data_IF_657211436872
#
_entry.id   IF_657211436872
#
_cell.length_a   1.000
_cell.length_b   1.000
_cell.length_c   1.000
_cell.angle_alpha   90.00
_cell.angle_beta   90.00
_cell.angle_gamma   90.00
#
_symmetry.space_group_name_H-M   'P 1'
#
loop_
_entity.id
_entity.type
_entity.pdbx_description
1 polymer ?
#
# COMPACT_ATOMS: atom_id res chain seq x y z
N UNK A 1 3.52 -5.47 10.76
CA UNK A 1 1.91 -5.96 9.87
C UNK A 1 2.20 -7.28 9.65
N UNK A 2 1.10 -8.36 9.76
CA UNK A 2 1.36 -9.56 9.27
C UNK A 2 0.94 -9.89 8.03
N UNK A 3 -0.02 -9.11 7.16
CA UNK A 3 -0.40 -9.44 6.10
C UNK A 3 -0.77 -7.85 5.53
N UNK A 4 -0.12 -7.22 4.40
CA UNK A 4 -0.87 -5.66 3.94
C UNK A 4 -2.43 -6.36 2.66
N UNK A 5 -2.41 -7.48 2.35
CA UNK A 5 -3.12 -7.52 1.50
C UNK A 5 -4.63 -7.21 1.96
N UNK A 6 -4.56 -7.73 3.66
CA UNK A 6 -5.97 -7.87 4.52
C UNK A 6 -6.05 -6.20 4.97
N UNK A 7 -5.24 -5.44 5.09
CA UNK A 7 -5.00 -4.40 5.44
C UNK A 7 -5.81 -3.02 4.80
N UNK A 8 -5.49 -3.83 2.85
CA UNK A 8 -5.71 -2.79 2.28
C UNK A 8 -7.11 -3.07 2.21
N UNK A 9 -7.54 -4.20 1.97
CA UNK A 9 -8.52 -4.88 1.97
C UNK A 9 -9.73 -4.22 3.00
N UNK A 10 -9.55 -4.03 4.30
CA UNK A 10 -9.95 -3.14 5.28
C UNK A 10 -10.36 -2.02 5.17
N UNK A 11 -9.32 -1.35 4.25
CA UNK A 11 -9.65 0.10 4.40
C UNK A 11 -10.31 0.38 2.47
N UNK A 12 -10.56 -0.80 2.07
CA UNK A 12 -11.74 -0.64 0.53
C UNK A 12 -10.61 -0.47 -0.55
N UNK A 13 -9.47 -1.35 -0.22
CA UNK A 13 -8.42 -0.87 -1.61
C UNK A 13 -7.87 -1.89 -1.93
N UNK A 14 -7.46 -2.22 -3.07
CA UNK A 14 -6.89 -3.42 -3.55
C UNK A 14 -5.28 -3.15 -3.15
N UNK A 15 -5.09 -4.57 -2.74
CA UNK A 15 -3.49 -4.42 -2.70
C UNK A 15 -2.23 -3.80 -3.18
N UNK A 16 -2.74 -4.31 -4.48
CA UNK A 16 -2.26 -3.50 -6.32
C UNK A 16 -2.04 -1.69 -6.02
N UNK A 17 -3.57 -1.11 -5.59
CA UNK A 17 -3.34 0.61 -5.54
C UNK A 17 -2.38 0.46 -4.30
N UNK A 18 -2.53 -0.66 -3.23
CA UNK A 18 -1.10 -0.01 -2.01
C UNK A 18 0.08 -0.07 -2.14
N UNK A 19 0.51 -1.07 -3.18
CA UNK A 19 1.79 -0.82 -3.89
C UNK A 19 2.14 0.10 -4.61
N UNK A 20 1.04 0.94 -5.62
CA UNK A 20 1.25 1.85 -6.36
C UNK A 20 1.56 2.75 -5.76
N UNK A 21 1.17 3.64 -5.07
CA UNK A 21 1.62 4.15 -3.69
C UNK A 21 2.39 4.28 -2.29
N UNK A 22 3.02 3.21 -2.37
CA UNK A 22 4.31 2.94 -1.61
C UNK A 22 5.24 1.69 -2.49
N UNK A 23 5.93 1.97 -2.98
CA UNK A 23 6.94 1.36 -4.16
C UNK A 23 7.54 0.21 -3.36
N UNK A 24 8.10 0.85 -2.18
CA UNK A 24 8.78 -0.32 -1.04
C UNK A 24 7.99 -1.38 -0.69
N UNK A 25 6.76 -1.43 -0.97
CA UNK A 25 6.05 -2.72 -1.01
C UNK A 25 6.05 -3.84 -2.11
N UNK A 26 6.35 -3.49 -3.51
CA UNK A 26 6.67 -4.46 -4.29
C UNK A 26 7.85 -5.20 -4.18
N UNK A 27 8.89 -4.92 -3.41
CA UNK A 27 9.91 -5.91 -3.13
C UNK A 27 9.14 -6.30 -1.95
N UNK A 28 9.63 -8.21 -1.98
CA UNK A 28 9.22 -8.99 -1.05
C UNK A 28 9.72 -8.62 0.33
N UNK A 29 11.07 -7.74 0.71
CA UNK A 29 11.57 -7.52 1.89
C UNK A 29 11.69 -6.18 1.67
N UNK A 30 11.60 -5.23 2.55
CA UNK A 30 12.04 -4.25 2.89
C UNK A 30 13.52 -3.57 3.16
N UNK A 31 14.22 -3.49 2.51
CA UNK A 31 15.70 -2.80 2.80
C UNK A 31 15.89 -1.66 3.88
N UNK A 32 15.91 -1.27 4.99
CA UNK A 32 16.04 -0.60 5.21
C UNK A 32 17.44 -0.30 6.40
N UNK A 33 17.98 -0.49 5.61
CA UNK A 33 19.50 0.06 6.08
C UNK A 33 19.58 0.98 7.07
N UNK A 34 19.11 2.53 6.72
CA UNK A 34 19.09 3.71 7.17
C UNK A 34 18.15 4.03 8.38
N UNK A 35 17.57 2.68 8.99
CA UNK A 35 16.09 2.92 9.79
C UNK A 35 14.91 4.43 9.14
N UNK A 36 15.12 4.68 7.90
CA UNK A 36 14.05 5.14 7.93
C UNK A 36 12.71 4.79 8.05
N UNK A 37 11.78 5.56 8.36
CA UNK A 37 10.22 5.66 8.78
C UNK A 37 9.82 5.67 6.90
N UNK A 38 8.44 4.54 7.38
CA UNK A 38 8.03 4.36 6.26
C UNK A 38 6.73 5.02 6.64
N UNK A 39 5.83 5.79 5.93
CA UNK A 39 4.40 5.66 5.93
C UNK A 39 3.96 5.24 4.93
N UNK A 40 2.73 4.78 4.99
CA UNK A 40 1.55 3.75 4.29
C UNK A 40 0.89 5.17 3.94
N UNK A 41 0.62 5.65 2.32
CA UNK A 41 0.22 6.02 1.76
C UNK A 41 -1.87 5.66 1.38
N UNK A 42 -2.24 6.07 1.67
CA UNK A 42 -3.57 5.38 1.53
C UNK A 42 -4.08 6.75 0.49
N UNK A 43 -4.94 5.90 -0.49
CA UNK A 43 -5.64 6.78 -1.34
C UNK A 43 -7.02 7.47 -0.68
N UNK A 44 -7.00 8.53 -1.70
CA UNK A 44 -8.63 9.10 -0.92
C UNK A 44 -9.57 8.59 -1.45
N UNK A 45 -11.01 8.68 -0.84
CA UNK A 45 -11.92 8.24 -1.13
C UNK A 45 -12.35 8.41 -2.64
N UNK A 46 -12.56 7.77 -3.34
CA UNK A 46 -12.90 7.83 -5.39
C UNK A 46 -11.65 8.14 -6.26
N UNK A 47 -10.29 7.90 -5.48
CA UNK A 47 -9.11 8.06 -5.84
C UNK A 47 -9.32 6.98 -7.10
N UNK A 48 -9.61 5.94 -7.50
CA UNK A 48 -9.78 4.58 -8.25
C UNK A 48 -10.72 4.82 -8.53
N UNK A 49 -11.71 5.44 -9.15
CA UNK A 49 -12.66 5.66 -9.55
C UNK A 49 -12.85 4.30 -11.02
N UNK A 50 -12.51 3.33 -11.14
CA UNK A 50 -13.33 1.96 -11.95
C UNK A 50 -14.62 2.73 -12.44
N UNK A 51 -14.20 3.31 -13.56
CA UNK A 51 -15.65 3.42 -14.29
C UNK A 51 -15.87 1.99 -14.92
N UNK A 52 -17.05 2.03 -14.92
CA UNK A 52 -17.10 0.44 -15.77
C UNK A 52 -17.12 0.85 -17.03
#
# INVERSE_FOLDING_TARGET
VTDFASFAKQFGINYKILKLHNPWLREPHLNNRSRKQYFIELPKEGYYNIQP
#
